data_IF_448435668743
#
_entry.id   IF_448435668743
#
_cell.length_a   1.000
_cell.length_b   1.000
_cell.length_c   1.000
_cell.angle_alpha   90.00
_cell.angle_beta   90.00
_cell.angle_gamma   90.00
#
_symmetry.space_group_name_H-M   'P 1'
#
loop_
_entity.id
_entity.type
_entity.pdbx_description
1 polymer ?
#
# COMPACT_ATOMS: atom_id res chain seq x y z
N UNK A 1 -24.34 -3.60 -38.77
CA UNK A 1 -23.36 -3.50 -39.92
C UNK A 1 -21.76 -3.33 -39.03
N UNK A 2 -20.93 -4.35 -38.55
CA UNK A 2 -19.82 -4.74 -37.97
C UNK A 2 -18.67 -4.52 -38.56
N UNK A 3 -18.01 -3.53 -38.08
CA UNK A 3 -16.61 -2.76 -39.07
C UNK A 3 -15.38 -3.73 -38.11
N UNK A 4 -15.03 -4.70 -38.72
CA UNK A 4 -13.43 -5.00 -38.48
C UNK A 4 -12.33 -4.40 -38.40
N UNK A 5 -11.76 -4.01 -38.28
CA UNK A 5 -10.75 -2.76 -37.94
C UNK A 5 -9.13 -4.02 -36.96
N UNK A 6 -8.84 -5.11 -38.03
CA UNK A 6 -7.24 -5.42 -37.84
C UNK A 6 -6.58 -4.73 -38.35
N UNK A 7 -5.73 -4.04 -37.03
CA UNK A 7 -4.22 -3.40 -37.59
C UNK A 7 -3.05 -3.71 -37.70
N UNK A 8 -2.80 -4.01 -38.86
CA UNK A 8 -1.77 -4.23 -39.06
C UNK A 8 -0.05 -4.24 -38.53
N UNK A 9 0.59 -5.11 -37.65
CA UNK A 9 2.07 -4.66 -36.54
C UNK A 9 2.73 -4.91 -38.34
N UNK A 10 3.14 -3.96 -38.27
CA UNK A 10 4.31 -3.73 -39.53
C UNK A 10 5.67 -3.41 -38.24
N UNK A 11 6.74 -4.49 -38.29
CA UNK A 11 7.47 -4.77 -38.04
C UNK A 11 8.87 -3.91 -38.51
N UNK A 12 8.70 -2.65 -38.47
CA UNK A 12 10.26 -2.13 -38.95
C UNK A 12 11.53 -2.93 -38.62
N UNK A 13 12.10 -3.26 -38.92
CA UNK A 13 13.40 -3.89 -38.86
C UNK A 13 14.52 -2.60 -38.97
N UNK A 14 15.03 -2.43 -37.61
CA UNK A 14 15.84 -1.21 -37.09
C UNK A 14 17.45 -1.52 -37.52
N UNK A 15 18.20 -1.38 -38.59
CA UNK A 15 19.13 -1.69 -39.16
C UNK A 15 20.04 -0.41 -38.23
N UNK A 16 20.14 -0.50 -36.98
CA UNK A 16 21.51 0.11 -36.75
C UNK A 16 22.45 -0.13 -36.84
N UNK A 17 23.04 0.76 -37.70
CA UNK A 17 24.43 1.57 -37.76
C UNK A 17 25.25 1.63 -36.45
N UNK A 18 25.80 1.08 -36.09
CA UNK A 18 26.87 0.74 -34.87
C UNK A 18 28.45 2.12 -35.18
N UNK A 19 27.80 3.18 -34.58
CA UNK A 19 28.97 4.30 -34.99
C UNK A 19 30.22 3.69 -34.11
N UNK A 20 31.48 3.67 -34.63
CA UNK A 20 32.41 3.10 -33.86
C UNK A 20 33.15 4.08 -32.88
N UNK A 21 32.62 4.96 -32.06
CA UNK A 21 32.70 6.34 -31.39
C UNK A 21 32.10 5.80 -30.07
N UNK A 22 32.17 4.84 -29.89
CA UNK A 22 31.56 4.23 -28.34
C UNK A 22 32.70 4.47 -27.81
N UNK A 23 32.74 5.95 -26.30
CA UNK A 23 33.15 5.82 -25.63
C UNK A 23 32.89 4.88 -24.65
N UNK A 24 34.22 4.26 -24.71
CA UNK A 24 34.11 3.26 -23.67
C UNK A 24 33.41 3.17 -21.83
N UNK A 25 31.96 2.48 -22.33
CA UNK A 25 30.88 2.96 -21.10
C UNK A 25 32.15 2.26 -20.16
N UNK A 26 32.29 3.18 -19.07
CA UNK A 26 33.03 3.06 -17.84
C UNK A 26 34.73 3.67 -17.60
N UNK A 27 34.55 4.74 -19.21
CA UNK A 27 36.02 5.26 -18.67
C UNK A 27 36.18 5.90 -17.48
N UNK A 28 36.89 6.08 -16.67
CA UNK A 28 37.37 6.95 -15.68
C UNK A 28 37.75 8.69 -15.97
N UNK A 29 36.42 9.16 -16.33
CA UNK A 29 36.46 10.29 -16.38
C UNK A 29 36.60 11.20 -14.63
N UNK A 30 36.58 12.25 -14.72
CA UNK A 30 37.05 13.10 -13.35
C UNK A 30 35.84 13.77 -13.38
N UNK A 31 34.92 13.82 -13.91
CA UNK A 31 33.31 14.32 -13.83
C UNK A 31 32.88 13.04 -12.94
N UNK A 32 32.87 11.89 -13.10
CA UNK A 32 32.47 10.79 -12.62
C UNK A 32 32.40 10.56 -11.40
N UNK A 33 33.99 10.86 -11.12
CA UNK A 33 34.17 10.64 -9.64
C UNK A 33 33.29 11.48 -8.96
N UNK A 34 33.35 12.81 -9.29
CA UNK A 34 32.83 14.00 -8.33
C UNK A 34 31.30 13.52 -8.22
N UNK A 35 31.02 13.44 -9.42
CA UNK A 35 29.60 12.52 -9.43
C UNK A 35 28.91 11.64 -8.54
N UNK A 36 29.97 10.38 -8.50
CA UNK A 36 29.49 9.25 -7.55
C UNK A 36 30.67 9.76 -6.19
N UNK A 37 30.58 10.77 -5.72
CA UNK A 37 31.37 11.35 -4.28
C UNK A 37 29.45 12.35 -3.58
N UNK A 38 29.62 12.74 -4.62
CA UNK A 38 27.95 13.61 -4.27
C UNK A 38 26.76 12.96 -4.44
N UNK A 39 26.50 11.88 -5.03
CA UNK A 39 25.46 10.58 -4.82
C UNK A 39 25.45 9.84 -3.19
N UNK A 40 26.94 9.54 -3.16
CA UNK A 40 26.85 9.09 -1.56
C UNK A 40 27.14 9.95 -0.73
N UNK A 41 27.53 10.82 -1.09
CA UNK A 41 27.15 12.41 0.43
C UNK A 41 25.67 12.25 0.36
N UNK A 42 24.72 12.48 -0.73
CA UNK A 42 23.25 12.70 -0.73
C UNK A 42 22.35 11.44 -0.29
N UNK A 43 23.07 10.34 -0.40
CA UNK A 43 22.59 9.12 -0.15
C UNK A 43 23.00 8.66 1.95
N UNK A 44 23.84 9.64 2.60
CA UNK A 44 24.48 9.27 3.35
C UNK A 44 23.82 10.36 4.60
N UNK A 45 23.67 11.32 3.72
CA UNK A 45 22.49 12.19 4.41
C UNK A 45 21.09 12.24 4.77
N UNK A 46 20.68 11.57 3.64
CA UNK A 46 18.91 11.05 3.35
C UNK A 46 19.42 9.82 4.37
N UNK A 47 19.81 8.96 4.95
CA UNK A 47 19.82 7.72 5.40
C UNK A 47 20.30 8.38 6.49
N UNK A 48 20.88 9.20 7.05
CA UNK A 48 20.52 10.46 8.71
C UNK A 48 19.61 10.62 8.73
N UNK A 49 19.12 11.62 7.91
CA UNK A 49 17.69 12.31 8.22
C UNK A 49 16.24 11.20 8.51
N UNK A 50 16.58 10.45 7.72
CA UNK A 50 15.71 9.28 8.12
C UNK A 50 15.74 8.16 9.49
N UNK A 51 17.16 8.56 9.77
CA UNK A 51 17.16 7.89 10.55
C UNK A 51 17.13 8.53 12.17
N UNK A 52 17.18 10.02 12.41
CA UNK A 52 16.16 11.23 12.93
C UNK A 52 15.16 11.14 12.87
N UNK A 53 14.30 10.70 11.83
CA UNK A 53 13.21 10.83 11.93
C UNK A 53 12.13 9.86 12.86
N UNK A 54 13.05 8.39 11.80
CA UNK A 54 12.85 7.03 12.86
C UNK A 54 13.01 7.40 14.25
N UNK A 55 14.10 7.98 15.05
CA UNK A 55 14.46 8.06 16.36
C UNK A 55 13.18 9.15 16.66
N UNK A 56 12.80 9.80 16.27
CA UNK A 56 11.70 10.81 16.98
C UNK A 56 10.71 10.77 17.14
N UNK A 57 10.25 9.02 16.32
CA UNK A 57 8.74 8.37 16.47
C UNK A 57 7.84 9.55 15.53
N UNK A 58 8.70 10.35 14.35
CA UNK A 58 7.95 11.32 13.45
C UNK A 58 7.42 10.88 12.52
N UNK A 59 7.72 9.19 12.12
CA UNK A 59 7.75 8.34 10.88
C UNK A 59 6.26 8.08 10.58
N UNK A 60 5.64 7.55 9.46
CA UNK A 60 4.38 6.87 9.13
C UNK A 60 4.67 5.53 10.02
N UNK A 61 5.66 4.89 9.93
CA UNK A 61 5.59 3.87 10.78
C UNK A 61 5.38 3.59 12.66
N UNK A 62 5.89 4.42 12.98
CA UNK A 62 5.52 4.84 14.64
C UNK A 62 4.19 5.00 14.31
N UNK A 63 3.73 5.86 13.79
CA UNK A 63 2.18 6.23 14.22
C UNK A 63 1.16 4.90 13.98
N UNK A 64 1.27 4.75 12.84
CA UNK A 64 0.75 3.26 12.45
C UNK A 64 0.95 2.39 13.58
N UNK A 65 1.96 2.08 14.29
CA UNK A 65 1.99 1.24 15.09
C UNK A 65 1.29 1.58 16.53
N UNK A 66 1.07 3.34 16.74
CA UNK A 66 0.23 3.75 17.81
C UNK A 66 -1.11 3.46 17.73
N UNK A 67 -1.49 3.50 16.26
CA UNK A 67 -2.53 3.40 15.80
C UNK A 67 -3.30 1.66 16.48
N UNK A 68 -2.22 0.80 15.56
CA UNK A 68 -2.02 -0.85 15.95
C UNK A 68 -1.98 -0.98 18.08
N UNK A 69 -1.26 -0.31 18.34
CA UNK A 69 -1.61 -0.72 19.77
C UNK A 69 -2.78 0.02 20.29
N UNK A 70 -3.55 0.86 20.14
CA UNK A 70 -4.75 2.19 20.37
C UNK A 70 -5.62 0.74 20.06
N UNK A 71 -5.76 -0.22 18.97
CA UNK A 71 -6.79 -0.71 18.41
C UNK A 71 -6.16 -2.27 19.10
N UNK A 72 -5.44 -2.48 19.66
CA UNK A 72 -4.67 -3.52 20.68
C UNK A 72 -4.43 -4.79 19.26
N UNK A 73 -4.17 -4.86 18.26
CA UNK A 73 -4.06 -5.30 17.54
C UNK A 73 -3.10 -6.43 17.39
N UNK A 74 -2.30 -6.38 18.49
CA UNK A 74 -0.86 -6.97 18.78
C UNK A 74 -1.72 -8.73 19.98
N UNK A 75 -2.78 -8.09 20.98
CA UNK A 75 -3.65 -8.62 22.14
C UNK A 75 -4.77 -9.31 20.62
N UNK A 76 -5.42 -8.96 19.96
CA UNK A 76 -6.64 -9.66 19.12
C UNK A 76 -6.02 -10.39 17.95
N UNK A 77 -6.27 -11.36 17.78
CA UNK A 77 -6.50 -11.85 16.02
C UNK A 77 -7.05 -11.53 15.11
N UNK A 78 -6.57 -12.01 13.92
CA UNK A 78 -7.53 -10.91 12.66
C UNK A 78 -9.02 -11.82 12.88
N UNK A 79 -9.51 -13.09 13.32
CA UNK A 79 -10.81 -13.66 13.50
C UNK A 79 -11.29 -12.51 14.49
N UNK A 80 -10.87 -12.34 16.28
CA UNK A 80 -11.15 -11.83 16.62
C UNK A 80 -11.85 -10.02 16.13
N UNK A 81 -10.68 -9.52 15.65
CA UNK A 81 -11.05 -8.00 15.14
C UNK A 81 -12.36 -8.19 14.10
N UNK A 82 -12.44 -9.51 12.73
CA UNK A 82 -13.82 -9.10 12.59
C UNK A 82 -15.18 -9.91 13.39
N UNK A 83 -14.99 -10.46 14.16
CA UNK A 83 -16.12 -11.03 14.91
C UNK A 83 -16.79 -9.81 15.73
N UNK A 84 -15.78 -9.06 16.16
CA UNK A 84 -16.35 -7.99 17.63
C UNK A 84 -17.24 -6.74 16.62
N UNK A 85 -18.32 -7.28 16.98
CA UNK A 85 -18.88 -5.79 16.60
C UNK A 85 -18.02 -4.95 16.79
N UNK A 86 -18.67 -3.44 15.71
CA UNK A 86 -17.66 -2.45 16.33
C UNK A 86 -17.24 -1.77 17.61
N UNK A 87 -16.42 -1.84 17.99
CA UNK A 87 -16.42 -1.86 19.58
C UNK A 87 -16.78 -0.45 19.55
N UNK A 88 -17.46 -0.10 20.92
CA UNK A 88 -17.99 1.54 20.97
C UNK A 88 -16.52 1.87 21.77
N UNK A 89 -16.09 3.08 20.38
CA UNK A 89 -14.75 3.59 21.51
C UNK A 89 -14.83 4.51 22.15
N UNK A 90 -14.15 5.16 23.24
CA UNK A 90 -15.14 6.06 24.12
C UNK A 90 -14.81 7.02 23.35
N UNK A 91 -15.01 8.64 23.33
CA UNK A 91 -15.13 9.26 23.00
C UNK A 91 -14.03 9.75 22.46
N UNK A 92 -12.91 9.61 23.69
CA UNK A 92 -11.53 10.15 23.70
C UNK A 92 -10.70 9.86 22.40
N UNK A 93 -10.92 8.04 22.64
CA UNK A 93 -10.12 7.33 22.12
C UNK A 93 -10.43 7.18 20.83
N UNK A 94 -11.67 7.54 20.38
CA UNK A 94 -12.06 8.09 18.79
C UNK A 94 -11.50 9.20 18.29
N UNK A 95 -11.38 9.98 19.21
CA UNK A 95 -10.61 11.55 18.62
C UNK A 95 -9.40 11.23 18.55
N UNK A 96 -8.39 10.21 19.47
CA UNK A 96 -6.85 10.05 19.36
C UNK A 96 -6.51 9.46 17.93
N UNK A 97 -7.54 8.22 17.87
CA UNK A 97 -7.85 7.39 16.72
C UNK A 97 -7.90 8.63 15.10
N UNK A 98 -8.78 9.36 15.55
CA UNK A 98 -8.84 10.22 14.09
C UNK A 98 -7.99 11.15 14.05
N UNK A 99 -7.20 11.83 14.90
CA UNK A 99 -6.09 12.46 15.37
C UNK A 99 -4.84 11.70 14.54
N UNK A 100 -4.33 10.81 14.47
CA UNK A 100 -3.30 9.59 14.59
C UNK A 100 -3.53 9.56 12.78
N UNK A 101 -5.02 9.20 12.62
CA UNK A 101 -5.32 8.83 10.84
C UNK A 101 -5.13 9.62 10.26
N UNK A 102 -5.24 11.07 10.72
CA UNK A 102 -4.85 12.48 10.26
C UNK A 102 -3.79 12.47 9.75
N UNK A 103 -2.78 12.31 11.12
CA UNK A 103 -1.26 12.43 10.97
C UNK A 103 -0.80 11.40 10.31
N UNK A 104 -1.44 10.35 9.80
CA UNK A 104 -1.23 9.48 8.58
C UNK A 104 -0.53 10.04 6.98
N UNK A 105 -1.91 10.10 6.79
CA UNK A 105 -2.54 10.66 5.90
C UNK A 105 -2.02 12.59 5.51
N UNK A 106 -1.67 13.19 6.40
CA UNK A 106 -0.18 14.24 6.41
C UNK A 106 0.97 13.95 6.14
N UNK A 107 1.57 12.39 5.92
CA UNK A 107 2.90 11.71 5.72
C UNK A 107 2.55 11.07 3.85
N UNK A 108 1.34 10.91 3.53
CA UNK A 108 1.01 10.48 2.47
C UNK A 108 1.05 11.52 1.24
N UNK A 109 1.01 12.99 2.03
CA UNK A 109 1.45 14.48 1.04
C UNK A 109 2.48 14.91 1.73
N UNK A 110 3.43 13.85 2.24
CA UNK A 110 5.23 14.65 1.82
C UNK A 110 6.00 14.65 0.67
N UNK A 111 6.89 15.60 0.76
CA UNK A 111 7.67 15.90 -0.35
C UNK A 111 8.65 14.40 -0.68
N UNK A 112 9.26 13.96 0.48
CA UNK A 112 9.63 12.62 0.17
C UNK A 112 9.10 11.59 -0.27
N UNK A 113 9.08 11.23 -1.20
CA UNK A 113 8.48 9.63 -1.93
C UNK A 113 8.98 8.54 -0.99
N UNK A 114 9.70 8.18 -0.33
CA UNK A 114 10.49 6.94 0.85
C UNK A 114 9.38 7.01 1.92
N UNK A 115 9.03 8.59 2.25
CA UNK A 115 7.75 8.88 3.33
C UNK A 115 6.27 8.11 2.91
N UNK A 116 6.29 8.82 1.97
CA UNK A 116 5.02 9.11 1.07
C UNK A 116 4.31 7.41 0.96
N UNK A 117 5.39 6.60 -0.32
CA UNK A 117 5.18 5.39 -0.10
C UNK A 117 4.91 4.61 1.22
N UNK A 118 5.81 4.47 2.33
CA UNK A 118 5.72 4.04 3.49
C UNK A 118 4.08 4.59 4.25
N UNK A 119 3.67 5.47 3.91
CA UNK A 119 2.74 6.07 4.69
C UNK A 119 1.02 5.48 4.15
N UNK A 120 1.11 5.20 2.46
CA UNK A 120 0.59 4.77 2.03
C UNK A 120 0.25 3.21 2.05
N UNK A 121 1.36 2.37 1.95
CA UNK A 121 1.77 0.87 2.55
C UNK A 121 0.67 1.14 4.13
N UNK A 122 1.13 1.50 5.10
CA UNK A 122 0.95 2.27 6.33
C UNK A 122 -0.62 2.05 6.46
N UNK A 123 -1.36 2.79 5.62
CA UNK A 123 -2.82 3.37 5.49
C UNK A 123 -3.48 1.96 4.78
N UNK A 124 -2.75 1.62 3.63
CA UNK A 124 -3.42 -0.08 3.27
C UNK A 124 -3.37 -1.01 4.44
N UNK A 125 -2.53 -1.60 4.92
CA UNK A 125 -2.56 -2.26 5.87
C UNK A 125 -3.27 -2.40 7.02
N UNK A 126 -3.02 -0.78 7.49
CA UNK A 126 -4.57 -0.68 8.06
C UNK A 126 -6.14 -0.41 8.04
N UNK A 127 -6.45 -0.14 7.04
CA UNK A 127 -7.66 -0.50 6.56
C UNK A 127 -8.05 -1.52 6.36
N UNK A 128 -7.26 -2.18 5.69
CA UNK A 128 -7.23 -3.99 5.59
C UNK A 128 -7.73 -5.05 6.98
N UNK A 129 -7.35 -4.29 7.67
CA UNK A 129 -7.26 -5.17 9.18
C UNK A 129 -8.11 -4.61 10.34
N UNK A 130 -8.43 -3.79 10.31
CA UNK A 130 -9.26 -3.08 11.15
C UNK A 130 -10.13 -2.55 10.28
N UNK A 131 -11.62 -2.77 10.72
CA UNK A 131 -12.74 -2.26 9.99
C UNK A 131 -13.12 -0.70 10.30
N UNK A 132 -12.94 -0.86 11.75
CA UNK A 132 -13.54 1.09 12.41
C UNK A 132 -11.77 1.62 11.88
N UNK A 133 -10.52 1.23 11.73
CA UNK A 133 -9.97 2.39 11.18
C UNK A 133 -10.10 1.93 9.76
N UNK A 134 -10.72 1.68 8.90
CA UNK A 134 -10.95 2.09 7.49
C UNK A 134 -11.84 2.94 7.35
N UNK A 135 -13.05 2.79 8.58
CA UNK A 135 -14.41 3.66 8.39
C UNK A 135 -13.64 5.40 8.86
N UNK A 136 -12.78 5.50 10.10
CA UNK A 136 -12.06 6.75 10.26
C UNK A 136 -11.36 7.39 8.81
N UNK A 137 -10.74 6.68 8.52
CA UNK A 137 -10.04 6.59 7.22
C UNK A 137 -11.31 7.41 5.58
N UNK A 138 -12.01 6.40 5.72
CA UNK A 138 -13.34 7.12 4.62
C UNK A 138 -13.66 8.39 4.87
N UNK A 139 -13.59 8.49 6.25
CA UNK A 139 -14.22 9.92 7.20
C UNK A 139 -13.16 11.29 6.43
N UNK A 140 -11.59 10.68 6.10
CA UNK A 140 -10.68 11.85 6.09
C UNK A 140 -10.83 12.60 4.39
N UNK A 141 -10.11 13.17 4.44
CA UNK A 141 -10.33 13.80 3.04
C UNK A 141 -9.40 12.99 1.99
N UNK A 142 -10.19 12.33 1.32
CA UNK A 142 -9.43 11.35 0.49
C UNK A 142 -8.38 11.76 -0.93
N UNK A 143 -8.79 13.46 -1.25
CA UNK A 143 -8.70 14.26 -1.98
C UNK A 143 -7.03 14.39 -1.54
N UNK A 144 -6.43 14.21 -0.35
CA UNK A 144 -5.07 14.19 0.27
C UNK A 144 -4.29 12.64 -0.33
N UNK A 145 -5.04 11.70 -1.23
CA UNK A 145 -4.30 10.61 -1.76
C UNK A 145 -3.80 10.84 -3.09
N UNK A 146 -4.50 11.86 -3.85
CA UNK A 146 -3.81 12.71 -5.58
C UNK A 146 -1.86 12.74 -5.12
N UNK A 147 -1.14 11.66 -5.78
CA UNK A 147 0.34 12.37 -5.93
C UNK A 147 0.72 13.32 -6.72
N UNK A 148 1.19 14.09 -5.90
CA UNK A 148 2.06 15.46 -6.94
C UNK A 148 3.10 14.75 -7.89
N UNK A 149 3.39 13.33 -7.85
CA UNK A 149 4.50 12.68 -8.85
C UNK A 149 3.56 11.89 -9.61
N UNK A 150 4.25 11.92 -10.73
CA UNK A 150 3.78 10.37 -11.38
C UNK A 150 4.82 9.17 -11.36
N UNK A 151 5.58 8.78 -10.23
CA UNK A 151 6.17 7.62 -10.17
C UNK A 151 4.67 6.61 -10.27
N UNK A 152 5.26 4.91 -11.09
CA UNK A 152 4.46 4.38 -11.17
C UNK A 152 3.92 3.49 -9.64
N UNK A 153 5.40 3.39 -9.15
CA UNK A 153 4.94 2.46 -7.81
C UNK A 153 4.70 3.33 -6.82
N UNK A 154 4.18 5.16 -6.68
CA UNK A 154 3.27 6.23 -5.86
C UNK A 154 2.07 6.07 -6.32
N UNK A 155 2.07 5.87 -7.83
CA UNK A 155 0.37 5.71 -8.01
C UNK A 155 -0.18 4.59 -7.95
N UNK A 156 0.50 3.56 -7.83
CA UNK A 156 -0.01 1.80 -7.57
C UNK A 156 -0.01 1.86 -5.99
N UNK A 157 0.65 2.51 -5.02
CA UNK A 157 0.49 2.16 -3.94
C UNK A 157 -0.71 3.62 -3.65
N UNK A 158 -0.87 4.53 -3.95
CA UNK A 158 -2.03 5.44 -3.86
C UNK A 158 -3.58 4.53 -4.27
N UNK A 159 -3.40 3.90 -5.30
CA UNK A 159 -4.69 3.26 -5.65
C UNK A 159 -4.90 2.06 -4.96
N UNK A 160 -4.04 1.70 -4.56
CA UNK A 160 -3.91 0.00 -3.56
C UNK A 160 -5.16 0.92 -2.16
N UNK A 161 -3.81 2.13 -1.36
CA UNK A 161 -4.70 2.51 0.04
C UNK A 161 -6.04 3.16 -0.39
N UNK A 162 -6.26 3.75 -1.58
CA UNK A 162 -7.73 4.35 -1.87
C UNK A 162 -8.57 2.98 -1.58
N UNK A 163 -8.47 1.99 -2.67
CA UNK A 163 -8.80 0.60 -3.26
C UNK A 163 -9.22 0.32 -1.59
N UNK A 164 -8.47 -0.29 -0.78
CA UNK A 164 -8.87 -0.64 0.03
C UNK A 164 -9.27 0.13 1.74
N UNK A 165 -10.01 1.21 1.51
CA UNK A 165 -10.58 2.66 2.02
C UNK A 165 -11.99 2.24 1.30
N UNK A 166 -12.17 2.30 -0.07
CA UNK A 166 -13.43 2.58 -0.67
C UNK A 166 -13.95 1.42 -1.04
N UNK A 167 -13.20 0.26 -1.12
CA UNK A 167 -14.26 -1.11 -1.64
C UNK A 167 -14.41 -1.91 -0.38
N UNK A 168 -15.99 -1.45 -0.16
CA UNK A 168 -16.75 -2.04 0.93
C UNK A 168 -17.17 -3.24 0.61
N UNK A 169 -17.27 -3.73 -0.75
CA UNK A 169 -18.23 -4.89 -0.88
C UNK A 169 -16.94 -6.08 -0.91
N UNK A 170 -15.64 -5.86 -1.56
CA UNK A 170 -14.79 -7.16 -1.79
C UNK A 170 -14.23 -7.24 0.32
N UNK A 171 -14.17 -5.93 1.13
CA UNK A 171 -14.18 -6.45 2.30
C UNK A 171 -15.29 -7.06 3.65
N UNK A 172 -16.38 -7.07 2.92
CA UNK A 172 -17.49 -7.39 3.48
C UNK A 172 -17.70 -8.76 3.22
N UNK A 173 -17.45 -9.38 1.37
CA UNK A 173 -17.19 -10.57 1.03
C UNK A 173 -16.15 -11.52 2.26
N UNK A 174 -14.93 -10.54 1.98
CA UNK A 174 -14.14 -11.69 3.35
C UNK A 174 -14.19 -11.90 4.14
N UNK A 175 -14.54 -10.65 4.92
CA UNK A 175 -14.90 -11.03 6.38
C UNK A 175 -16.35 -12.00 6.51
N UNK A 176 -16.84 -12.40 5.40
CA UNK A 176 -18.14 -13.46 5.39
C UNK A 176 -17.47 -14.53 5.68
N UNK A 177 -16.99 -14.52 4.58
CA UNK A 177 -15.09 -16.01 4.59
C UNK A 177 -14.69 -16.35 6.02
N UNK A 178 -14.34 -15.13 6.21
CA UNK A 178 -13.28 -15.63 7.36
C UNK A 178 -13.98 -16.20 8.48
N UNK A 179 -15.16 -15.34 8.39
CA UNK A 179 -16.37 -15.70 9.38
C UNK A 179 -16.83 -17.09 10.10
N UNK A 180 -17.00 -17.26 8.66
CA UNK A 180 -18.35 -18.79 8.51
C UNK A 180 -17.84 -19.25 7.19
N UNK A 181 -16.08 -20.07 7.94
CA UNK A 181 -15.34 -21.16 6.75
C UNK A 181 -16.35 -22.18 6.43
N UNK A 182 -17.35 -22.40 6.62
CA UNK A 182 -18.44 -23.75 6.70
C UNK A 182 -19.30 -23.46 6.09
N UNK A 183 -19.81 -22.31 5.48
CA UNK A 183 -20.85 -21.69 4.61
C UNK A 183 -20.48 -22.56 3.38
N UNK A 184 -21.65 -23.01 2.19
CA UNK A 184 -21.51 -23.24 0.58
C UNK A 184 -20.25 -22.10 0.11
N UNK A 185 -19.08 -22.22 -0.45
CA UNK A 185 -18.67 -20.95 -0.99
C UNK A 185 -19.03 -20.47 -1.97
N UNK A 186 -19.69 -19.49 -2.16
CA UNK A 186 -19.92 -19.41 -3.69
C UNK A 186 -18.67 -18.98 -4.51
N UNK A 187 -17.74 -19.67 -5.16
CA UNK A 187 -16.39 -20.08 -5.30
C UNK A 187 -16.62 -18.81 -7.04
N UNK A 188 -17.60 -18.75 -7.62
CA UNK A 188 -17.74 -17.62 -8.46
C UNK A 188 -17.74 -15.86 -8.26
N UNK A 189 -18.47 -15.77 -6.94
CA UNK A 189 -18.41 -14.36 -6.63
C UNK A 189 -16.80 -14.03 -5.51
N UNK A 190 -16.27 -15.56 -5.13
CA UNK A 190 -14.47 -15.24 -4.81
C UNK A 190 -13.66 -15.22 -6.19
N UNK A 191 -13.89 -15.89 -7.13
CA UNK A 191 -13.11 -15.71 -8.24
C UNK A 191 -13.26 -14.31 -9.09
N UNK A 192 -14.43 -13.91 -9.28
CA UNK A 192 -14.96 -12.26 -9.43
C UNK A 192 -13.59 -11.13 -8.54
N UNK A 193 -13.93 -11.67 -7.40
CA UNK A 193 -12.98 -10.23 -6.36
C UNK A 193 -11.69 -10.78 -6.75
N UNK A 194 -11.03 -12.11 -7.35
CA UNK A 194 -9.38 -11.83 -7.76
C UNK A 194 -8.94 -11.69 -9.35
N UNK A 195 -10.50 -11.23 -10.04
CA UNK A 195 -10.39 -11.02 -11.43
C UNK A 195 -10.33 -9.19 -11.71
N UNK A 196 -10.79 -8.75 -10.55
CA UNK A 196 -10.89 -7.56 -10.70
C UNK A 196 -9.43 -6.70 -10.44
N UNK A 197 -8.72 -6.05 -11.76
CA UNK A 197 -7.31 -5.58 -11.24
C UNK A 197 -6.99 -4.67 -10.06
N UNK A 198 -8.00 -3.40 -9.61
CA UNK A 198 -8.45 -2.53 -8.86
C UNK A 198 -8.95 -3.14 -7.40
N UNK A 199 -9.13 -4.40 -7.02
CA UNK A 199 -9.64 -5.15 -5.31
C UNK A 199 -9.12 -6.58 -5.68
N UNK A 200 -8.25 -7.20 -6.40
CA UNK A 200 -7.77 -8.64 -6.28
C UNK A 200 -6.49 -8.39 -5.42
N UNK A 201 -5.58 -7.72 -5.02
CA UNK A 201 -4.90 -7.17 -3.65
C UNK A 201 -5.37 -7.21 -2.54
N UNK A 202 -6.60 -6.95 -2.21
CA UNK A 202 -7.52 -7.00 -0.84
C UNK A 202 -7.34 -8.15 -0.98
N UNK A 203 -8.08 -9.27 -2.34
CA UNK A 203 -8.42 -10.75 -2.06
C UNK A 203 -7.33 -11.57 -1.80
N UNK A 204 -6.34 -11.34 -2.24
CA UNK A 204 -4.91 -12.18 -1.74
C UNK A 204 -4.45 -11.31 -0.60
N UNK A 205 -4.59 -10.54 -0.25
CA UNK A 205 -4.43 -10.10 1.33
C UNK A 205 -4.87 -11.08 2.41
N UNK A 206 -6.73 -10.86 2.38
CA UNK A 206 -7.79 -12.05 3.09
C UNK A 206 -7.19 -13.10 2.51
N UNK A 207 -7.24 -14.01 1.43
CA UNK A 207 -6.80 -15.24 1.63
C UNK A 207 -5.04 -15.78 2.21
N UNK A 208 -4.26 -14.71 2.05
CA UNK A 208 -3.27 -14.93 2.71
C UNK A 208 -3.41 -14.92 4.20
N UNK A 209 -3.89 -14.05 4.80
CA UNK A 209 -4.25 -14.25 6.45
C UNK A 209 -5.08 -15.69 7.08
N UNK A 210 -5.71 -15.76 5.96
CA UNK A 210 -6.75 -17.35 6.19
C UNK A 210 -5.58 -18.08 6.20
N UNK A 211 -5.10 -18.21 5.26
CA UNK A 211 -3.97 -19.33 5.59
C UNK A 211 -2.92 -19.58 6.28
N UNK A 212 -2.58 -17.77 6.93
CA UNK A 212 -2.12 -18.13 8.18
C UNK A 212 -2.77 -18.71 9.22
N UNK A 213 -4.11 -18.30 9.60
CA UNK A 213 -4.76 -18.71 10.65
C UNK A 213 -4.66 -20.41 10.20
N UNK A 214 -4.88 -20.65 9.54
CA UNK A 214 -5.25 -22.24 9.37
C UNK A 214 -3.95 -23.11 9.50
N UNK A 215 -2.73 -22.01 9.30
CA UNK A 215 -1.22 -22.84 9.51
C UNK A 215 -1.28 -22.83 10.62
N UNK A 216 -1.56 -21.74 11.59
CA UNK A 216 -1.34 -21.64 12.94
C UNK A 216 -2.41 -22.79 14.16
N UNK A 217 -3.62 -23.02 13.33
CA UNK A 217 -4.56 -24.18 14.21
C UNK A 217 -4.03 -25.46 13.59
N UNK A 218 -3.01 -25.80 12.95
CA UNK A 218 -2.37 -27.21 12.70
C UNK A 218 -2.99 -27.72 11.60
N UNK A 219 -3.60 -26.98 10.43
CA UNK A 219 -4.19 -27.84 9.31
C UNK A 219 -3.69 -27.48 8.06
#
# INVERSE_FOLDING_TARGET
MSHNYRTPLIRTDTSSSVSTNATAPNQPGPGRLVGRLFDRLGKRIESLLNKRASNLGTGPVPVAQEIRSLRRHRELTLLERYSMPPRKLSEGEAKTLKKLCNKLVKYVRSEVLSTQISALEEVTALAMDDLVIRAVFAECRLEYFEPKYTEPNLLLSTTKALCSIKDTATHELWSTIILRPKLELDWQTIGRSFRDPDSSFIAARHLSNLLQLAIADGI
#
